data_IF_481163038485
#
_entry.id   IF_481163038485
#
_cell.length_a   1.000
_cell.length_b   1.000
_cell.length_c   1.000
_cell.angle_alpha   90.00
_cell.angle_beta   90.00
_cell.angle_gamma   90.00
#
_symmetry.space_group_name_H-M   'P 1'
#
loop_
_entity.id
_entity.type
_entity.pdbx_description
1 polymer ?
#
# COMPACT_ATOMS: atom_id res chain seq x y z
N UNK A 1 -65.94 47.86 -55.91
CA UNK A 1 -66.37 46.59 -56.83
C UNK A 1 -65.89 45.88 -57.89
N UNK A 2 -64.69 45.12 -57.48
CA UNK A 2 -64.78 43.66 -56.61
C UNK A 2 -63.36 43.46 -55.85
N UNK A 3 -63.20 43.29 -54.54
CA UNK A 3 -63.42 41.59 -54.09
C UNK A 3 -63.10 40.66 -54.92
N UNK A 4 -61.61 40.54 -54.23
CA UNK A 4 -61.01 39.44 -54.85
C UNK A 4 -61.04 38.39 -53.37
N UNK A 5 -61.99 37.88 -53.15
CA UNK A 5 -62.08 36.93 -52.18
C UNK A 5 -60.79 35.74 -52.35
N UNK A 6 -60.08 36.12 -51.66
CA UNK A 6 -58.51 35.00 -51.26
C UNK A 6 -59.18 34.13 -50.13
N UNK A 7 -59.43 32.78 -50.00
CA UNK A 7 -59.43 32.02 -48.53
C UNK A 7 -58.18 32.33 -47.78
N UNK A 8 -58.34 32.14 -46.59
CA UNK A 8 -57.05 31.94 -45.92
C UNK A 8 -56.69 31.21 -46.31
N UNK A 9 -54.81 30.97 -46.12
CA UNK A 9 -53.87 30.03 -46.65
C UNK A 9 -53.84 28.83 -45.35
N UNK A 10 -54.27 27.64 -45.68
CA UNK A 10 -53.91 26.66 -44.45
C UNK A 10 -52.61 26.53 -44.03
N UNK A 11 -51.85 26.61 -43.05
CA UNK A 11 -50.87 25.80 -43.00
C UNK A 11 -50.63 24.40 -42.98
N UNK A 12 -50.20 24.16 -43.80
CA UNK A 12 -49.28 22.48 -44.25
C UNK A 12 -48.72 22.31 -42.74
N UNK A 13 -49.01 21.28 -42.00
CA UNK A 13 -48.27 20.61 -40.81
C UNK A 13 -47.11 19.80 -41.53
N UNK A 14 -45.94 19.97 -41.52
CA UNK A 14 -44.95 18.35 -41.53
C UNK A 14 -45.03 17.22 -41.57
N UNK A 15 -46.44 16.72 -41.96
CA UNK A 15 -46.67 15.16 -42.50
C UNK A 15 -45.27 14.80 -42.18
N UNK A 16 -44.45 14.27 -41.04
CA UNK A 16 -43.49 13.64 -40.57
C UNK A 16 -43.27 12.39 -41.98
N UNK A 17 -42.07 12.31 -41.99
CA UNK A 17 -41.76 10.74 -43.39
C UNK A 17 -42.23 9.68 -42.87
N UNK A 18 -43.32 9.05 -43.08
CA UNK A 18 -43.34 7.66 -42.65
C UNK A 18 -41.96 6.94 -42.62
N UNK A 19 -42.03 6.17 -41.32
CA UNK A 19 -41.43 5.23 -41.48
C UNK A 19 -41.98 3.92 -42.08
N UNK A 20 -41.42 3.37 -43.35
CA UNK A 20 -42.23 2.41 -43.79
C UNK A 20 -41.53 1.17 -43.61
N UNK A 21 -40.61 1.80 -43.05
CA UNK A 21 -40.29 0.11 -42.15
C UNK A 21 -41.03 -0.67 -41.12
N UNK A 22 -41.46 -1.75 -41.39
CA UNK A 22 -42.48 -2.18 -40.12
C UNK A 22 -41.46 -2.02 -38.93
N UNK A 23 -41.98 -1.74 -37.69
CA UNK A 23 -41.59 -2.03 -36.27
C UNK A 23 -41.00 -3.29 -35.99
N UNK A 24 -39.74 -3.96 -36.30
CA UNK A 24 -39.58 -5.08 -36.10
C UNK A 24 -39.18 -4.82 -34.21
N UNK A 25 -39.96 -5.47 -33.58
CA UNK A 25 -40.05 -5.45 -32.28
C UNK A 25 -38.41 -5.87 -32.25
N UNK A 26 -38.12 -4.94 -30.82
CA UNK A 26 -36.68 -5.24 -30.66
C UNK A 26 -36.96 -6.68 -29.23
N UNK A 27 -36.43 -7.61 -29.93
CA UNK A 27 -36.57 -9.25 -29.40
C UNK A 27 -34.92 -9.27 -28.13
N UNK A 28 -34.62 -7.80 -27.68
CA UNK A 28 -33.88 -8.41 -27.05
C UNK A 28 -34.53 -8.51 -25.83
N UNK A 29 -34.94 -10.02 -25.72
CA UNK A 29 -35.17 -10.68 -24.26
C UNK A 29 -33.60 -10.45 -23.94
N UNK A 30 -33.16 -9.66 -22.54
CA UNK A 30 -32.10 -9.61 -21.97
C UNK A 30 -31.82 -10.78 -21.16
N UNK A 31 -31.00 -11.39 -21.32
CA UNK A 31 -30.35 -12.60 -20.94
C UNK A 31 -30.30 -12.50 -19.76
N UNK A 32 -31.00 -13.89 -18.98
CA UNK A 32 -31.05 -13.82 -17.61
C UNK A 32 -30.16 -14.12 -17.18
N UNK A 33 -29.88 -13.04 -16.15
CA UNK A 33 -28.08 -12.89 -15.32
C UNK A 33 -28.38 -13.50 -14.06
N UNK A 34 -28.46 -14.81 -14.18
CA UNK A 34 -28.46 -15.67 -13.41
C UNK A 34 -27.54 -15.66 -12.33
N UNK A 35 -27.82 -14.71 -11.15
CA UNK A 35 -27.12 -14.14 -10.26
C UNK A 35 -27.36 -14.97 -9.15
N UNK A 36 -26.51 -15.86 -8.17
CA UNK A 36 -27.07 -16.50 -7.04
C UNK A 36 -27.73 -15.35 -6.03
N UNK A 37 -28.54 -15.25 -5.63
CA UNK A 37 -29.44 -14.41 -4.53
C UNK A 37 -28.20 -14.48 -2.87
N UNK A 38 -27.86 -15.75 -2.93
CA UNK A 38 -27.27 -16.30 -1.72
C UNK A 38 -26.01 -15.71 -1.62
N UNK A 39 -25.24 -15.39 -2.64
CA UNK A 39 -23.85 -15.03 -2.49
C UNK A 39 -23.23 -13.74 -2.91
N UNK A 40 -24.45 -12.85 -3.67
CA UNK A 40 -24.46 -11.69 -4.19
C UNK A 40 -25.10 -10.72 -2.76
N UNK A 41 -25.15 -9.57 -1.61
CA UNK A 41 -25.01 -8.60 -0.91
C UNK A 41 -25.98 -8.16 -1.49
N UNK A 42 -27.54 -8.03 -1.06
CA UNK A 42 -28.84 -7.31 -2.36
C UNK A 42 -28.63 -5.91 -2.32
N UNK A 43 -27.78 -5.28 -1.28
CA UNK A 43 -27.61 -3.71 -1.51
C UNK A 43 -26.10 -3.38 -2.35
N UNK A 44 -25.56 -4.14 -2.72
CA UNK A 44 -24.31 -3.89 -3.57
C UNK A 44 -24.58 -3.59 -5.03
N UNK A 45 -25.27 -2.75 -5.15
CA UNK A 45 -25.56 -2.05 -6.34
C UNK A 45 -23.99 -2.10 -7.20
N UNK A 46 -23.00 -2.33 -6.94
CA UNK A 46 -22.19 -2.25 -8.12
C UNK A 46 -22.02 -3.89 -8.68
N UNK A 47 -22.39 -5.22 -8.08
CA UNK A 47 -22.14 -6.41 -8.83
C UNK A 47 -23.03 -6.19 -10.36
N UNK A 48 -24.29 -5.69 -10.22
CA UNK A 48 -24.91 -5.44 -11.55
C UNK A 48 -24.11 -4.37 -12.73
N UNK A 49 -23.35 -3.32 -12.36
CA UNK A 49 -22.60 -2.85 -13.24
C UNK A 49 -21.55 -3.70 -13.39
N UNK A 50 -21.11 -4.13 -12.53
CA UNK A 50 -19.88 -4.81 -12.92
C UNK A 50 -19.86 -5.85 -13.71
N UNK A 51 -21.09 -7.15 -13.35
CA UNK A 51 -21.41 -7.87 -14.23
C UNK A 51 -21.67 -7.44 -15.92
N UNK A 52 -22.71 -6.28 -15.98
CA UNK A 52 -22.60 -5.26 -16.86
C UNK A 52 -21.14 -4.98 -17.74
N UNK A 53 -20.19 -4.69 -17.25
CA UNK A 53 -18.94 -3.96 -17.64
C UNK A 53 -18.19 -5.02 -17.82
N UNK A 54 -18.03 -6.39 -17.51
CA UNK A 54 -17.40 -7.48 -17.54
C UNK A 54 -17.49 -7.90 -19.05
N UNK A 55 -19.05 -7.74 -19.35
CA UNK A 55 -19.60 -8.26 -20.95
C UNK A 55 -19.49 -7.87 -22.12
N UNK A 56 -19.79 -6.14 -21.99
CA UNK A 56 -19.02 -5.15 -23.32
C UNK A 56 -17.96 -4.25 -22.98
N UNK A 57 -16.80 -4.30 -22.30
CA UNK A 57 -15.91 -4.26 -22.56
C UNK A 57 -15.23 -4.80 -23.41
N UNK A 58 -14.83 -4.31 -24.91
CA UNK A 58 -13.58 -5.34 -25.88
C UNK A 58 -12.45 -5.68 -25.17
N UNK A 59 -12.09 -7.05 -25.32
CA UNK A 59 -10.82 -6.81 -24.61
C UNK A 59 -9.55 -6.02 -24.98
N UNK A 60 -9.95 -5.55 -26.36
CA UNK A 60 -8.64 -4.60 -26.71
C UNK A 60 -8.94 -3.03 -26.47
N UNK A 61 -9.93 -2.86 -25.50
CA UNK A 61 -10.21 -1.33 -24.91
C UNK A 61 -9.27 -1.35 -23.79
N UNK A 62 -8.79 -1.94 -23.05
CA UNK A 62 -8.49 -2.40 -21.70
C UNK A 62 -7.01 -2.47 -21.42
N UNK A 63 -6.34 -1.31 -21.20
CA UNK A 63 -5.10 -1.28 -21.09
C UNK A 63 -4.99 -1.62 -19.45
N UNK A 64 -3.89 -2.77 -19.06
CA UNK A 64 -3.58 -3.51 -18.32
C UNK A 64 -2.74 -2.50 -17.45
N UNK A 65 -1.66 -2.15 -18.08
CA UNK A 65 -0.86 -1.05 -17.54
C UNK A 65 -1.71 0.09 -16.74
N UNK A 66 -2.39 0.55 -17.43
CA UNK A 66 -3.15 1.82 -16.78
C UNK A 66 -4.38 1.20 -15.77
N UNK A 67 -4.69 0.00 -15.27
CA UNK A 67 -5.22 -1.09 -14.38
C UNK A 67 -4.44 -1.70 -13.05
N UNK A 68 -2.89 -1.33 -13.51
CA UNK A 68 -1.65 -1.40 -12.58
C UNK A 68 -1.81 0.06 -11.71
N UNK A 69 -1.68 0.93 -12.71
CA UNK A 69 -1.45 2.01 -12.42
C UNK A 69 -2.38 2.96 -10.82
N UNK A 70 -3.81 2.23 -11.96
CA UNK A 70 -5.14 2.41 -10.87
C UNK A 70 -5.15 1.77 -9.74
N UNK A 71 -4.32 0.38 -9.51
CA UNK A 71 -4.66 -0.47 -8.73
C UNK A 71 -3.42 -0.31 -7.84
N UNK A 72 -2.39 0.62 -8.07
CA UNK A 72 -1.27 1.70 -7.18
C UNK A 72 -1.99 2.83 -6.68
N UNK A 73 -2.84 3.19 -7.60
CA UNK A 73 -3.27 4.44 -6.84
C UNK A 73 -4.49 4.41 -5.57
N UNK A 74 -5.26 3.11 -5.72
CA UNK A 74 -5.80 2.63 -4.41
C UNK A 74 -5.25 2.09 -3.56
N UNK A 75 -4.17 1.73 -3.71
CA UNK A 75 -2.88 1.01 -2.37
C UNK A 75 -2.64 2.10 -1.26
N UNK A 76 -2.29 3.42 -2.67
CA UNK A 76 -1.85 4.67 -1.24
C UNK A 76 -2.80 5.47 -0.85
N UNK A 77 -3.65 5.12 -1.15
CA UNK A 77 -5.00 5.76 -0.12
C UNK A 77 -5.71 4.71 0.82
N UNK A 78 -4.98 3.77 0.76
CA UNK A 78 -5.58 2.66 1.66
C UNK A 78 -6.49 1.70 1.50
N UNK A 79 -7.35 1.44 -0.05
CA UNK A 79 -8.13 0.75 -0.47
C UNK A 79 -7.87 -0.28 -1.26
N UNK A 80 -7.10 -1.42 -0.20
CA UNK A 80 -7.05 -2.41 -0.41
C UNK A 80 -7.53 -3.58 -1.28
N UNK A 81 -9.44 -3.58 -1.26
CA UNK A 81 -9.79 -4.40 -1.92
C UNK A 81 -10.13 -3.71 -3.49
N UNK A 82 -10.24 -2.48 -3.63
CA UNK A 82 -10.38 -2.00 -5.14
C UNK A 82 -9.55 -2.16 -5.61
N UNK A 83 -7.82 -2.25 -5.21
CA UNK A 83 -6.48 -2.29 -5.61
C UNK A 83 -6.93 -3.64 -6.20
N UNK A 84 -6.90 -5.19 -5.33
CA UNK A 84 -7.25 -6.12 -5.67
C UNK A 84 -7.72 -6.69 -6.96
N UNK A 85 -9.19 -6.29 -7.08
CA UNK A 85 -9.85 -6.05 -8.17
C UNK A 85 -9.31 -5.60 -9.65
N UNK A 86 -8.95 -4.41 -8.81
CA UNK A 86 -8.17 -3.63 -10.69
C UNK A 86 -6.80 -4.32 -10.82
N UNK A 87 -6.06 -5.34 -9.74
CA UNK A 87 -4.72 -5.97 -10.53
C UNK A 87 -5.47 -7.27 -10.62
N UNK A 88 -6.73 -7.92 -10.37
CA UNK A 88 -7.37 -8.85 -11.14
C UNK A 88 -7.57 -8.31 -12.54
N UNK A 89 -8.40 -7.61 -12.53
CA UNK A 89 -8.52 -7.05 -13.87
C UNK A 89 -6.96 -6.65 -15.04
N UNK A 90 -6.16 -6.62 -14.04
CA UNK A 90 -4.75 -6.25 -15.15
C UNK A 90 -4.42 -7.52 -15.56
N UNK A 91 -4.20 -8.52 -14.36
CA UNK A 91 -3.76 -9.56 -15.16
C UNK A 91 -4.75 -10.46 -15.78
N UNK A 92 -5.96 -10.19 -15.66
CA UNK A 92 -7.04 -10.43 -16.83
C UNK A 92 -6.39 -10.46 -17.99
N UNK A 93 -6.64 -8.95 -18.15
CA UNK A 93 -6.37 -8.36 -19.51
C UNK A 93 -4.93 -7.74 -19.99
N UNK A 94 -3.87 -8.31 -19.49
CA UNK A 94 -2.40 -8.36 -19.90
C UNK A 94 -2.40 -8.83 -20.99
N UNK A 95 -1.61 -8.12 -22.20
CA UNK A 95 -1.30 -9.36 -23.55
C UNK A 95 -0.16 -9.76 -23.61
N UNK A 96 1.00 -9.94 -22.10
CA UNK A 96 2.44 -10.23 -21.64
C UNK A 96 2.13 -10.88 -21.03
N UNK A 97 3.49 -11.72 -20.72
CA UNK A 97 3.61 -12.33 -19.31
C UNK A 97 4.08 -11.92 -18.26
N UNK A 98 5.13 -10.42 -18.57
CA UNK A 98 5.61 -9.47 -17.54
C UNK A 98 4.33 -8.38 -17.09
N UNK A 99 3.70 -7.84 -17.77
CA UNK A 99 2.61 -7.28 -17.18
C UNK A 99 1.59 -8.22 -16.66
N UNK A 100 1.42 -9.55 -16.76
CA UNK A 100 0.54 -10.15 -16.37
C UNK A 100 1.04 -10.50 -14.68
N UNK A 101 2.70 -10.73 -14.69
CA UNK A 101 3.00 -11.19 -13.68
C UNK A 101 3.36 -10.32 -12.34
N UNK A 102 3.65 -8.85 -12.75
CA UNK A 102 3.66 -7.75 -12.11
C UNK A 102 2.03 -7.51 -11.29
N UNK A 103 1.40 -7.73 -12.69
CA UNK A 103 -0.03 -7.76 -11.73
C UNK A 103 -0.53 -8.46 -10.30
N UNK A 104 -0.21 -9.38 -10.91
CA UNK A 104 -0.22 -10.92 -9.76
C UNK A 104 0.12 -10.33 -8.54
N UNK A 105 2.06 -9.90 -8.63
CA UNK A 105 2.96 -9.39 -7.62
C UNK A 105 1.84 -8.69 -6.91
N UNK A 106 1.08 -7.62 -7.18
CA UNK A 106 0.66 -6.37 -6.54
C UNK A 106 -0.64 -6.54 -6.15
N UNK A 107 -1.41 -7.56 -6.92
CA UNK A 107 -2.39 -8.53 -6.25
C UNK A 107 -2.04 -9.09 -4.86
N UNK A 108 -1.01 -9.89 -4.52
CA UNK A 108 -0.71 -10.36 -3.32
C UNK A 108 -0.22 -9.27 -2.31
N UNK A 109 0.33 -8.41 -3.03
CA UNK A 109 0.41 -7.27 -1.75
C UNK A 109 -0.31 -6.71 -0.98
N UNK A 110 -1.24 -6.55 -2.41
CA UNK A 110 -2.69 -5.84 -1.48
C UNK A 110 -3.82 -6.89 -1.31
N UNK A 111 -3.68 -8.41 -0.78
CA UNK A 111 -3.87 -9.18 0.22
C UNK A 111 -2.90 -9.06 1.17
N UNK A 112 -2.05 -8.88 1.05
CA UNK A 112 -1.17 -8.94 2.44
C UNK A 112 -0.93 -7.77 3.21
N UNK A 113 -1.93 -6.35 2.39
CA UNK A 113 -2.39 -5.42 3.63
C UNK A 113 -3.71 -5.56 4.49
N UNK A 114 -4.40 -6.55 3.60
CA UNK A 114 -6.19 -6.83 3.87
C UNK A 114 -5.44 -8.16 5.07
N UNK A 115 -4.33 -8.40 5.32
CA UNK A 115 -3.81 -9.51 6.17
C UNK A 115 -4.90 -11.04 5.41
N UNK A 116 -5.04 -11.28 4.48
CA UNK A 116 -5.81 -12.10 3.46
C UNK A 116 -4.58 -13.35 2.93
N UNK A 117 -3.52 -13.92 4.26
CA UNK A 117 -2.33 -14.21 4.00
C UNK A 117 -2.62 -15.34 2.69
N UNK A 118 -3.13 -16.32 2.80
CA UNK A 118 -3.98 -16.91 1.76
C UNK A 118 -3.49 -17.07 0.80
N UNK A 119 -4.66 -16.09 0.45
CA UNK A 119 -4.59 -15.18 -1.22
C UNK A 119 -3.68 -14.73 -1.33
N UNK A 120 -2.82 -13.82 -0.73
CA UNK A 120 -1.51 -13.17 -0.94
C UNK A 120 -0.64 -14.24 -1.22
N UNK A 121 -0.12 -14.99 -0.23
CA UNK A 121 0.55 -16.52 -1.15
C UNK A 121 0.04 -17.02 -2.52
N UNK A 122 -1.10 -17.23 -2.65
CA UNK A 122 -2.02 -17.87 -3.91
C UNK A 122 -1.71 -16.78 -4.97
N UNK A 123 -2.05 -15.49 -4.84
CA UNK A 123 -1.58 -14.65 -5.79
C UNK A 123 0.03 -14.60 -5.96
N UNK A 124 0.93 -14.80 -5.12
CA UNK A 124 2.72 -14.86 -5.74
C UNK A 124 3.03 -15.80 -6.14
N UNK A 125 2.28 -17.19 -6.18
CA UNK A 125 2.58 -18.23 -6.69
C UNK A 125 2.00 -18.34 -8.11
N UNK A 126 0.77 -17.84 -8.29
CA UNK A 126 0.11 -17.65 -10.10
C UNK A 126 1.30 -16.92 -10.64
N UNK A 127 1.77 -15.53 -10.13
CA UNK A 127 3.06 -14.76 -10.24
C UNK A 127 4.19 -15.43 -11.14
N UNK A 128 4.53 -16.37 -9.66
CA UNK A 128 5.71 -17.08 -10.26
C UNK A 128 5.20 -18.17 -11.31
N UNK A 129 4.16 -18.78 -11.52
CA UNK A 129 3.71 -19.49 -12.48
C UNK A 129 3.61 -18.82 -13.78
N UNK A 130 3.26 -17.91 -13.81
CA UNK A 130 3.17 -17.02 -15.23
C UNK A 130 4.94 -16.72 -15.77
N UNK A 131 5.88 -16.76 -15.22
CA UNK A 131 7.16 -16.70 -15.15
C UNK A 131 8.04 -16.48 -14.35
N UNK A 132 8.71 -18.48 -14.24
CA UNK A 132 9.46 -18.36 -13.09
C UNK A 132 10.65 -17.56 -12.73
N UNK A 133 11.19 -17.26 -13.88
CA UNK A 133 12.24 -16.58 -14.17
C UNK A 133 12.46 -14.77 -14.43
N UNK A 134 10.48 -14.40 -14.25
CA UNK A 134 10.92 -13.04 -14.56
C UNK A 134 11.52 -11.99 -13.89
N UNK A 135 11.07 -10.77 -14.78
CA UNK A 135 11.36 -9.54 -13.56
C UNK A 135 11.48 -9.15 -12.37
N UNK A 136 9.97 -10.46 -12.11
CA UNK A 136 9.45 -9.74 -10.80
C UNK A 136 9.42 -11.25 -10.30
N UNK A 137 10.36 -11.94 -10.42
CA UNK A 137 10.46 -13.72 -9.94
C UNK A 137 10.72 -13.25 -8.57
N UNK A 138 12.02 -12.47 -8.35
CA UNK A 138 12.80 -12.63 -7.41
C UNK A 138 11.46 -11.55 -5.68
N UNK A 139 10.99 -10.78 -6.15
CA UNK A 139 9.83 -9.78 -5.72
C UNK A 139 8.76 -10.65 -5.10
N UNK A 140 8.35 -11.67 -5.95
CA UNK A 140 7.64 -12.63 -6.03
C UNK A 140 8.05 -13.57 -4.53
N UNK A 141 9.05 -14.49 -5.04
CA UNK A 141 9.19 -15.06 -3.60
C UNK A 141 9.59 -14.55 -2.10
N UNK A 142 9.97 -13.05 -2.45
CA UNK A 142 9.77 -12.53 -1.29
C UNK A 142 8.63 -11.84 -0.50
N UNK A 143 7.74 -11.69 -1.12
CA UNK A 143 6.49 -12.07 -0.63
C UNK A 143 5.56 -13.10 -0.43
N UNK A 144 5.73 -13.88 -1.46
CA UNK A 144 5.59 -15.17 -0.75
C UNK A 144 6.12 -16.17 0.49
N UNK A 145 7.57 -15.65 1.06
CA UNK A 145 8.17 -15.95 1.82
C UNK A 145 7.95 -15.63 3.03
N UNK A 146 7.05 -14.22 2.46
CA UNK A 146 6.24 -13.32 3.95
C UNK A 146 5.09 -13.26 4.30
N UNK A 147 4.26 -13.93 3.28
CA UNK A 147 2.94 -14.26 3.73
C UNK A 147 2.49 -15.80 4.25
N UNK A 148 3.62 -16.28 3.94
CA UNK A 148 3.68 -18.07 4.24
C UNK A 148 4.24 -17.62 5.95
N UNK A 149 5.28 -16.52 6.10
CA UNK A 149 5.56 -16.39 7.43
C UNK A 149 4.39 -16.38 8.36
N UNK A 150 3.54 -15.00 8.14
CA UNK A 150 2.65 -14.81 8.46
C UNK A 150 1.44 -15.66 8.52
N UNK A 151 1.11 -16.63 7.56
CA UNK A 151 0.05 -17.76 7.76
C UNK A 151 0.79 -18.69 8.56
N UNK A 152 1.55 -19.01 8.39
CA UNK A 152 2.14 -20.05 10.08
C UNK A 152 2.89 -21.17 9.22
N UNK A 153 3.36 -21.20 8.31
CA UNK A 153 3.99 -22.07 7.25
C UNK A 153 6.15 -21.78 7.12
N UNK A 154 6.09 -21.78 7.93
CA UNK A 154 7.54 -21.29 8.46
C UNK A 154 8.76 -21.73 7.22
N UNK A 155 8.29 -23.29 7.41
CA UNK A 155 9.38 -23.72 6.23
C UNK A 155 9.18 -23.95 5.33
N UNK A 156 8.20 -23.65 4.61
CA UNK A 156 8.03 -23.06 3.22
C UNK A 156 8.26 -21.40 3.01
N UNK A 157 8.49 -20.64 3.76
CA UNK A 157 8.83 -19.66 3.60
C UNK A 157 10.42 -19.10 3.98
N UNK A 158 10.45 -20.31 4.93
CA UNK A 158 12.10 -19.99 4.14
C UNK A 158 12.83 -20.56 2.87
N UNK A 159 12.46 -21.72 2.55
CA UNK A 159 12.64 -21.95 1.24
C UNK A 159 12.37 -20.87 0.29
N UNK A 160 11.62 -20.47 -0.07
CA UNK A 160 10.96 -19.34 -0.49
C UNK A 160 12.36 -17.92 -0.44
N UNK A 161 12.14 -17.76 1.14
CA UNK A 161 13.35 -16.66 1.33
C UNK A 161 14.73 -17.11 0.53
N UNK A 162 15.08 -18.39 0.88
CA UNK A 162 16.09 -18.65 -0.13
C UNK A 162 16.29 -18.49 -1.55
N UNK A 163 15.29 -18.95 -2.30
CA UNK A 163 14.88 -18.63 -3.75
C UNK A 163 15.13 -17.22 -3.99
N UNK A 164 14.40 -16.12 -3.29
CA UNK A 164 14.35 -14.67 -3.85
C UNK A 164 15.80 -14.21 -3.69
N UNK A 165 16.83 -15.09 -2.69
CA UNK A 165 17.95 -14.12 -2.80
C UNK A 165 18.89 -14.97 -4.00
N UNK A 166 18.79 -15.88 -4.27
CA UNK A 166 19.16 -16.97 -5.25
C UNK A 166 18.88 -16.26 -6.83
N UNK A 167 17.39 -15.64 -6.83
CA UNK A 167 17.28 -15.09 -8.27
C UNK A 167 17.59 -13.95 -8.18
N UNK A 168 17.60 -12.52 -7.21
CA UNK A 168 18.16 -11.45 -7.43
C UNK A 168 18.48 -11.49 -6.05
N UNK A 169 20.20 -11.29 -6.21
CA UNK A 169 20.50 -10.75 -4.80
C UNK A 169 20.92 -9.11 -4.42
N UNK A 170 20.20 -8.52 -5.27
CA UNK A 170 19.76 -6.97 -5.47
C UNK A 170 18.71 -6.39 -4.66
N UNK A 171 17.97 -7.56 -4.22
CA UNK A 171 16.33 -6.78 -3.23
C UNK A 171 16.96 -7.13 -2.10
N UNK A 172 16.93 -6.45 -1.50
CA UNK A 172 17.22 -5.68 0.01
C UNK A 172 16.45 -6.39 1.03
N UNK A 173 14.76 -6.26 1.06
CA UNK A 173 14.61 -7.14 1.62
C UNK A 173 14.29 -8.42 1.58
N UNK A 174 14.52 -9.53 0.29
CA UNK A 174 14.66 -10.78 0.38
C UNK A 174 16.12 -11.03 1.61
N UNK A 175 17.09 -10.52 1.35
CA UNK A 175 18.32 -10.42 2.61
C UNK A 175 17.65 -10.73 3.58
N UNK A 176 16.84 -9.23 4.33
CA UNK A 176 16.10 -8.89 5.89
C UNK A 176 15.38 -10.18 5.76
N UNK A 177 14.33 -10.68 4.99
CA UNK A 177 13.76 -11.93 5.34
C UNK A 177 14.49 -13.30 5.34
N UNK A 178 15.47 -13.68 4.86
CA UNK A 178 16.47 -14.91 4.91
C UNK A 178 16.65 -14.62 5.85
N UNK A 179 17.10 -13.33 6.67
CA UNK A 179 18.33 -12.87 7.99
C UNK A 179 17.49 -13.33 9.08
N UNK A 180 16.10 -12.70 9.14
CA UNK A 180 15.30 -12.64 10.09
C UNK A 180 14.96 -14.56 9.93
N UNK A 181 14.49 -15.30 9.35
CA UNK A 181 14.25 -16.81 9.11
C UNK A 181 15.26 -17.76 9.85
N UNK A 182 16.97 -17.03 9.49
CA UNK A 182 18.22 -17.81 9.70
C UNK A 182 17.95 -17.48 11.31
N UNK A 183 17.91 -16.28 11.98
CA UNK A 183 17.44 -16.08 13.39
C UNK A 183 16.69 -16.78 13.80
N UNK A 184 15.50 -16.99 13.76
CA UNK A 184 14.54 -17.68 13.83
C UNK A 184 15.20 -19.38 14.29
N UNK A 185 15.77 -19.71 13.32
CA UNK A 185 16.16 -21.30 13.50
C UNK A 185 17.63 -21.07 14.11
N UNK A 186 17.94 -19.81 14.71
CA UNK A 186 19.27 -20.16 15.36
C UNK A 186 20.62 -20.37 15.14
N UNK A 187 20.53 -19.99 13.67
CA UNK A 187 21.66 -19.77 12.78
C UNK A 187 21.98 -18.19 12.52
N UNK A 188 22.72 -17.94 13.63
CA UNK A 188 22.87 -16.37 14.23
C UNK A 188 24.09 -15.93 13.49
N UNK A 189 25.01 -16.17 12.94
CA UNK A 189 25.94 -15.77 12.25
C UNK A 189 25.49 -15.80 10.28
N UNK A 190 24.97 -16.37 10.38
CA UNK A 190 24.27 -16.85 8.68
C UNK A 190 23.17 -15.16 8.82
N UNK A 191 22.53 -15.15 10.18
CA UNK A 191 21.08 -13.92 9.80
C UNK A 191 21.99 -12.63 10.12
N UNK A 192 23.74 -13.08 10.48
CA UNK A 192 24.31 -11.85 11.03
C UNK A 192 24.71 -11.20 9.37
N UNK A 193 24.86 -12.31 8.34
CA UNK A 193 25.49 -12.08 7.07
C UNK A 193 24.92 -11.47 6.14
N UNK A 194 22.83 -12.20 6.49
CA UNK A 194 21.87 -11.47 5.78
C UNK A 194 21.67 -10.47 5.78
N UNK A 195 21.96 -9.69 7.53
CA UNK A 195 21.52 -8.14 7.69
C UNK A 195 22.57 -7.31 6.80
N UNK A 196 24.11 -8.03 7.11
CA UNK A 196 25.02 -7.08 6.59
C UNK A 196 24.85 -6.96 5.04
N UNK A 197 23.98 -7.89 4.45
CA UNK A 197 23.71 -7.69 2.78
C UNK A 197 22.60 -6.60 2.68
N UNK A 198 21.45 -6.74 3.62
CA UNK A 198 20.17 -5.72 3.27
C UNK A 198 20.84 -4.54 4.03
N UNK A 199 21.46 -4.36 4.86
CA UNK A 199 21.60 -2.71 5.13
C UNK A 199 23.08 -2.26 3.99
N UNK A 200 23.65 -3.04 3.25
CA UNK A 200 24.52 -2.51 2.48
C UNK A 200 24.12 -2.43 1.05
N UNK A 201 22.74 -3.42 0.69
CA UNK A 201 21.43 -2.80 -0.30
C UNK A 201 20.98 -1.69 -0.20
N UNK A 202 20.51 -0.94 1.05
CA UNK A 202 20.33 0.23 1.29
C UNK A 202 18.63 0.02 2.22
N UNK A 203 18.58 -1.04 2.58
CA UNK A 203 17.65 -1.38 3.94
C UNK A 203 17.98 -1.17 5.20
N UNK A 204 17.60 0.37 5.73
CA UNK A 204 18.53 0.74 6.55
C UNK A 204 17.84 1.79 7.63
N UNK A 205 16.64 0.25 7.88
CA UNK A 205 15.53 0.89 8.81
C UNK A 205 16.04 0.16 10.02
N UNK A 206 15.24 0.87 11.61
CA UNK A 206 16.18 0.75 12.67
C UNK A 206 15.74 -0.65 12.96
N UNK A 207 14.42 -1.38 12.63
CA UNK A 207 14.22 -2.47 12.50
C UNK A 207 15.33 -3.95 12.11
N UNK A 208 15.85 -2.98 10.84
CA UNK A 208 17.21 -4.36 10.35
C UNK A 208 18.21 -4.76 11.15
N UNK A 209 18.71 -3.38 11.89
CA UNK A 209 19.86 -3.08 13.04
C UNK A 209 19.31 -3.89 14.18
N UNK A 210 17.97 -3.77 14.65
CA UNK A 210 17.76 -4.75 16.29
C UNK A 210 17.87 -5.97 15.95
N UNK A 211 17.27 -6.30 15.11
CA UNK A 211 17.71 -8.12 14.53
C UNK A 211 18.85 -7.99 14.49
N UNK A 212 19.53 -7.36 13.39
CA UNK A 212 21.02 -7.65 13.98
C UNK A 212 21.42 -8.15 15.26
N UNK A 213 21.37 -6.67 15.89
CA UNK A 213 21.72 -6.49 17.42
C UNK A 213 21.53 -7.76 18.02
N UNK A 214 20.06 -8.26 18.24
CA UNK A 214 19.51 -9.49 18.63
C UNK A 214 20.32 -10.53 18.00
N UNK A 215 20.38 -11.06 16.99
CA UNK A 215 21.43 -12.32 16.34
C UNK A 215 23.12 -12.05 16.75
N UNK A 216 24.00 -11.09 17.07
CA UNK A 216 24.80 -10.50 17.84
C UNK A 216 25.21 -11.00 19.45
N UNK A 217 24.05 -10.54 19.95
CA UNK A 217 23.56 -11.08 21.60
C UNK A 217 23.49 -12.91 21.79
N UNK A 218 22.82 -13.00 20.67
CA UNK A 218 22.69 -14.75 20.44
C UNK A 218 24.26 -14.95 20.43
N UNK A 219 24.65 -14.70 20.05
CA UNK A 219 26.50 -14.73 19.33
C UNK A 219 27.47 -14.63 20.87
N UNK A 220 27.01 -13.70 21.94
CA UNK A 220 27.75 -13.89 22.77
C UNK A 220 29.06 -12.33 22.31
N UNK A 221 28.22 -11.70 21.33
CA UNK A 221 28.97 -10.44 20.55
C UNK A 221 28.49 -8.90 20.76
N UNK A 222 28.38 -8.95 22.55
CA UNK A 222 27.34 -7.98 23.37
C UNK A 222 28.00 -6.89 23.06
N UNK A 223 29.64 -6.19 22.24
CA UNK A 223 29.91 -5.26 22.16
C UNK A 223 29.36 -4.82 20.88
N UNK A 224 29.77 -5.38 19.97
CA UNK A 224 29.09 -5.28 18.24
C UNK A 224 27.77 -5.13 18.49
N UNK A 225 26.60 -5.96 19.39
CA UNK A 225 25.11 -5.85 19.31
C UNK A 225 25.12 -4.23 19.86
N UNK A 226 25.97 -3.98 20.85
CA UNK A 226 25.21 -2.70 21.66
C UNK A 226 25.71 -1.41 20.41
N UNK A 227 26.60 -1.54 19.65
CA UNK A 227 27.10 -0.60 18.36
C UNK A 227 25.50 -0.73 17.96
N UNK A 228 25.60 -1.78 17.50
CA UNK A 228 24.30 -1.73 16.14
C UNK A 228 22.66 -1.22 17.10
N UNK A 229 22.89 -1.66 17.88
CA UNK A 229 21.36 -1.21 18.76
C UNK A 229 21.22 0.46 18.98
N UNK A 230 22.88 1.23 19.06
CA UNK A 230 22.53 2.68 19.00
C UNK A 230 22.26 3.01 18.25
N UNK A 231 23.02 2.20 16.97
CA UNK A 231 22.87 3.21 15.99
C UNK A 231 21.10 2.96 15.28
N UNK A 232 20.60 1.81 15.30
CA UNK A 232 18.89 1.91 15.23
C UNK A 232 18.38 2.91 15.96
N UNK A 233 18.84 2.90 17.42
CA UNK A 233 17.79 3.98 17.87
C UNK A 233 18.77 5.52 17.18
N UNK A 234 19.57 6.08 17.15
CA UNK A 234 19.58 7.24 16.07
C UNK A 234 18.70 7.49 14.59
N UNK A 235 18.77 5.86 14.11
CA UNK A 235 18.22 6.22 13.13
C UNK A 235 16.31 6.55 13.22
N UNK A 236 15.70 5.93 14.09
CA UNK A 236 14.22 6.00 15.39
C UNK A 236 14.15 7.66 15.56
N UNK A 237 15.30 8.17 16.07
CA UNK A 237 15.26 9.58 16.60
C UNK A 237 14.93 10.10 15.37
N UNK A 238 15.82 10.08 13.79
CA UNK A 238 15.69 10.90 12.82
C UNK A 238 14.88 10.87 12.42
N UNK A 239 13.80 9.41 12.12
CA UNK A 239 12.79 9.75 11.69
C UNK A 239 11.71 10.07 12.57
N UNK A 240 11.74 10.33 13.68
CA UNK A 240 10.41 11.06 14.91
C UNK A 240 10.58 12.18 14.86
N UNK A 241 11.76 12.54 14.56
CA UNK A 241 12.19 14.13 14.68
C UNK A 241 11.78 14.91 12.89
N UNK A 242 11.81 14.11 11.84
CA UNK A 242 11.38 14.14 10.66
C UNK A 242 9.61 14.47 10.77
N UNK A 243 9.15 13.33 11.63
CA UNK A 243 7.54 12.86 11.16
C UNK A 243 7.09 14.39 12.45
N UNK A 244 7.84 14.51 13.00
CA UNK A 244 7.49 16.10 13.89
C UNK A 244 7.40 17.47 12.77
N UNK A 245 8.47 17.47 12.31
CA UNK A 245 9.37 18.27 11.44
C UNK A 245 7.55 18.62 10.35
N UNK A 246 7.53 17.66 9.53
CA UNK A 246 6.54 17.48 8.61
C UNK A 246 4.93 17.43 9.01
N UNK A 247 5.09 17.21 10.17
CA UNK A 247 3.75 17.11 11.08
C UNK A 247 3.09 18.47 11.54
N UNK A 248 4.25 19.09 11.61
CA UNK A 248 3.85 20.90 12.35
C UNK A 248 3.03 21.47 11.02
N UNK A 249 2.12 22.15 11.65
CA UNK A 249 1.21 22.67 10.56
C UNK A 249 1.78 23.86 11.07
N UNK A 250 2.64 24.38 9.79
CA UNK A 250 3.48 26.16 9.46
C UNK A 250 2.67 26.84 10.37
N UNK A 251 4.18 27.49 11.06
CA UNK A 251 3.75 28.36 12.15
C UNK A 251 2.99 29.50 11.61
N UNK A 252 1.74 30.03 11.73
CA UNK A 252 0.63 30.98 11.41
C UNK A 252 1.90 32.42 11.09
N UNK A 253 2.30 32.58 9.84
CA UNK A 253 2.60 33.92 9.40
C UNK A 253 1.27 34.60 9.58
N UNK A 254 1.50 35.76 10.05
CA UNK A 254 0.94 37.01 9.55
C UNK A 254 -0.33 37.34 9.92
N UNK A 255 -0.94 38.39 11.14
CA UNK A 255 -2.07 38.47 11.88
C UNK A 255 -2.09 39.41 12.80
N UNK A 256 -1.00 39.98 13.57
CA UNK A 256 -1.23 40.39 14.54
C UNK A 256 -0.70 42.17 14.57
N UNK A 257 -1.65 42.87 13.88
CA UNK A 257 -1.89 44.51 13.96
C UNK A 257 -1.82 44.61 15.51
N UNK A 258 -1.12 45.33 16.12
CA UNK A 258 -0.93 46.40 17.21
C UNK A 258 -2.26 46.97 17.44
N UNK A 259 -3.56 47.03 18.25
CA UNK A 259 -4.59 47.77 18.98
C UNK A 259 -3.79 48.39 19.59
N UNK A 260 -3.19 49.56 19.72
CA UNK A 260 -3.47 50.66 20.92
C UNK A 260 -4.51 51.13 21.41
N UNK A 261 -4.83 50.83 23.09
CA UNK A 261 -5.91 51.37 23.56
C UNK A 261 -5.74 51.53 25.07
N UNK A 262 -5.66 52.21 25.94
CA UNK A 262 -6.47 52.58 26.82
C UNK A 262 -5.82 52.42 28.27
N UNK A 263 -5.71 53.20 29.25
CA UNK A 263 -4.86 53.45 30.43
C UNK A 263 -5.92 53.03 31.44
N UNK A 264 -5.03 52.45 32.63
CA UNK A 264 -6.19 52.22 34.05
C UNK A 264 -5.16 51.79 35.16
N UNK A 265 -4.63 52.28 35.94
CA UNK A 265 -3.82 53.08 37.09
C UNK A 265 -4.24 51.48 38.20
N UNK A 266 -3.57 51.10 38.97
CA UNK A 266 -2.18 50.92 39.86
C UNK A 266 -1.97 49.71 40.90
N UNK A 267 -1.12 49.63 41.28
CA UNK A 267 -0.21 48.58 41.95
C UNK A 267 -0.46 47.81 43.52
N UNK A 268 -0.33 46.63 43.36
CA UNK A 268 -0.83 45.91 44.98
C UNK A 268 0.39 44.57 44.68
N UNK A 269 0.99 44.88 46.14
CA UNK A 269 2.48 44.14 46.36
C UNK A 269 2.02 42.49 47.26
N UNK A 270 2.96 41.91 47.39
CA UNK A 270 2.78 40.19 46.98
C UNK A 270 2.43 39.94 48.47
N UNK A 271 2.38 38.32 48.35
CA UNK A 271 2.14 37.33 49.38
C UNK A 271 2.07 36.01 48.84
N UNK A 272 3.51 35.63 49.53
CA UNK A 272 3.20 33.81 49.91
C UNK A 272 4.11 33.00 48.27
N UNK A 273 5.23 32.39 48.77
CA UNK A 273 6.00 31.59 49.58
C UNK A 273 5.32 30.06 50.01
N UNK A 274 5.95 29.28 49.01
CA UNK A 274 6.41 27.87 49.26
C UNK A 274 7.35 27.09 48.96
N UNK A 275 8.00 27.07 48.76
CA UNK A 275 9.35 26.01 48.26
C UNK A 275 8.76 24.95 47.93
N UNK A 276 9.89 23.80 47.07
CA UNK A 276 9.54 22.44 46.84
C UNK A 276 9.80 21.18 47.80
N UNK A 277 8.95 20.51 47.94
CA UNK A 277 9.04 19.34 48.49
C UNK A 277 10.08 18.72 47.27
N UNK A 278 11.32 18.46 47.80
CA UNK A 278 12.14 17.41 47.43
C UNK A 278 11.43 15.94 47.96
N UNK A 279 11.89 14.54 47.22
CA UNK A 279 11.90 13.42 47.74
C UNK A 279 10.60 12.43 47.33
N UNK A 280 11.10 11.77 46.47
CA UNK A 280 10.35 10.32 46.13
C UNK A 280 10.78 9.67 44.82
N UNK A 281 11.82 8.83 44.99
CA UNK A 281 12.57 7.53 44.42
C UNK A 281 11.32 7.10 43.75
N UNK A 282 10.66 6.57 42.89
CA UNK A 282 9.85 5.37 42.83
C UNK A 282 10.75 4.07 43.06
N UNK A 283 10.62 2.59 43.72
CA UNK A 283 11.16 1.83 43.57
C UNK A 283 11.86 0.59 42.50
N UNK A 284 12.69 0.32 43.10
CA UNK A 284 13.42 -0.35 41.81
C UNK A 284 12.82 -1.86 42.17
N UNK A 285 11.74 -2.14 41.00
CA UNK A 285 11.00 -2.84 40.66
C UNK A 285 11.62 -4.26 39.42
N UNK A 286 11.82 -5.73 40.18
CA UNK A 286 12.41 -6.75 39.56
C UNK A 286 12.01 -6.81 38.16
N UNK A 287 12.94 -6.16 36.87
CA UNK A 287 12.92 -6.82 35.89
C UNK A 287 12.57 -8.42 35.68
N UNK A 288 11.33 -8.67 35.24
CA UNK A 288 11.08 -9.61 35.01
C UNK A 288 11.08 -9.69 33.32
N UNK A 289 11.70 -10.40 32.67
CA UNK A 289 12.46 -10.19 31.31
C UNK A 289 10.98 -9.48 30.31
N UNK A 290 11.28 -8.40 29.79
CA UNK A 290 10.37 -8.12 28.78
C UNK A 290 10.99 -8.36 27.76
N UNK A 291 10.37 -9.50 27.01
CA UNK A 291 10.75 -10.34 26.07
C UNK A 291 10.42 -8.62 24.85
N UNK A 292 11.55 -8.32 24.30
CA UNK A 292 11.40 -7.62 23.28
C UNK A 292 10.99 -7.91 22.31
N UNK A 293 9.70 -6.65 21.71
CA UNK A 293 9.04 -7.50 20.63
C UNK A 293 9.26 -7.96 19.79
N UNK A 294 8.55 -9.49 19.44
CA UNK A 294 9.36 -10.03 18.08
C UNK A 294 9.34 -9.23 16.82
N UNK A 295 10.52 -9.50 15.98
CA UNK A 295 10.64 -8.76 14.86
C UNK A 295 9.52 -9.43 14.26
N UNK A 296 9.04 -8.88 13.04
CA UNK A 296 8.32 -9.43 11.92
C UNK A 296 9.67 -9.86 10.39
N UNK A 297 9.13 -10.59 9.60
CA UNK A 297 10.07 -10.45 8.41
C UNK A 297 9.59 -9.29 7.63
N UNK A 298 10.35 -8.71 6.78
CA UNK A 298 9.81 -7.29 6.35
C UNK A 298 8.75 -7.72 5.09
N UNK A 299 7.66 -7.27 4.99
CA UNK A 299 6.98 -6.14 3.66
C UNK A 299 8.09 -5.54 3.03
N UNK A 300 7.57 -6.03 1.51
CA UNK A 300 7.96 -5.43 0.91
C UNK A 300 6.46 -4.04 1.03
N UNK A 301 7.03 -2.82 2.02
CA UNK A 301 5.86 -2.11 1.60
C UNK A 301 6.03 -2.01 0.30
N UNK A 302 4.77 -1.25 -0.09
CA UNK A 302 4.45 -0.15 -1.86
C UNK A 302 4.60 1.02 -1.28
N UNK A 303 5.93 1.33 0.06
CA UNK A 303 6.14 2.58 -0.34
C UNK A 303 6.91 3.32 -1.99
N UNK A 304 5.84 3.71 -2.45
CA UNK A 304 5.83 4.18 -3.71
C UNK A 304 5.38 5.71 -2.85
N UNK A 305 6.04 6.18 -1.88
CA UNK A 305 6.05 7.81 -1.32
C UNK A 305 7.48 7.86 -2.08
N UNK A 306 8.47 6.77 -1.87
CA UNK A 306 9.69 7.06 -2.22
C UNK A 306 9.92 7.02 -3.67
N UNK A 307 8.76 6.54 -4.43
CA UNK A 307 8.51 6.95 -5.77
C UNK A 307 7.89 7.70 -6.65
N UNK A 308 6.79 8.19 -5.80
CA UNK A 308 6.20 9.35 -6.21
C UNK A 308 6.99 10.63 -6.08
N UNK A 309 7.66 10.42 -4.56
CA UNK A 309 8.94 12.06 -4.91
C UNK A 309 9.98 12.02 -5.84
N UNK A 310 10.26 10.97 -6.50
CA UNK A 310 11.02 11.06 -7.67
C UNK A 310 10.19 11.39 -9.07
N UNK A 311 8.99 10.98 -9.20
CA UNK A 311 7.91 11.12 -10.41
C UNK A 311 7.88 12.73 -10.19
N UNK A 312 7.74 13.81 -9.42
CA UNK A 312 7.12 15.01 -9.45
C UNK A 312 8.64 15.84 -9.51
N UNK A 313 9.68 15.41 -9.58
CA UNK A 313 10.89 15.95 -10.39
C UNK A 313 11.14 15.69 -11.53
N UNK A 314 10.59 14.62 -12.62
CA UNK A 314 10.99 14.88 -13.85
C UNK A 314 9.60 15.42 -14.69
N UNK A 315 8.84 16.39 -14.02
CA UNK A 315 7.73 17.27 -15.11
C UNK A 315 7.57 18.82 -14.96
N UNK A 316 8.47 19.55 -13.98
CA UNK A 316 9.35 20.43 -14.10
C UNK A 316 10.13 21.12 -15.22
N UNK A 317 10.36 20.07 -16.07
CA UNK A 317 11.57 21.01 -17.18
C UNK A 317 10.91 20.79 -18.50
N UNK A 318 10.11 20.73 -19.05
CA UNK A 318 10.22 21.27 -20.88
C UNK A 318 9.31 22.20 -21.06
#
# INVERSE_FOLDING_TARGET
MSDDGKPPEKHHFSEGQGFDDPYEGFDLDPPELAVDPETVDPVDTRVLADTLDERNVASDDVDADELIDVGLSYIGVNRHEQAVDAFERAARFADDDRTRQEAWVNKGIAHAELEEWDEAASAQQEALFVDEDGEFAAQAETNLAYALWEYGKTTEAYEHAEQAVKKDKHVPQAWYNLGFMENEQGRHEEAVDCFDNAIRLGFRQADVFEEKARALDQLGREQEAQEVEQHAEEIRQQQEERLVEQGSPSHGQGGQQPQQGGRGQQPGQPRGGQQPRQGQQPPQGQRQGQQAPRGQPARQDSDLQDILDDIDVEHESE
#
